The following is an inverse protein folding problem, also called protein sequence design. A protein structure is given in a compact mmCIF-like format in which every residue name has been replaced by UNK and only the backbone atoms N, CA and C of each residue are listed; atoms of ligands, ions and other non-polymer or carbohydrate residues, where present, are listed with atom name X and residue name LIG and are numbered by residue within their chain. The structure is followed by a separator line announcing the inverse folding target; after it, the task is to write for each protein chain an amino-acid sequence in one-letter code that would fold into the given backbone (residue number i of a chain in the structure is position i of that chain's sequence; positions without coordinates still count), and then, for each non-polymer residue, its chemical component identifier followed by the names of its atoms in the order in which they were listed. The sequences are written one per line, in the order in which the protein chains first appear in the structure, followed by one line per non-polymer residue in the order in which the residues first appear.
data_IF_398668219615
#
_entry.id   IF_398668219615
#
_cell.length_a   1.000
_cell.length_b   1.000
_cell.length_c   1.000
_cell.angle_alpha   90.00
_cell.angle_beta   90.00
_cell.angle_gamma   90.00
#
_symmetry.space_group_name_H-M   'P 1'
#
loop_
_entity.id
_entity.type
_entity.pdbx_description
1 polymer ?
#
# COMPACT_ATOMS: atom_id res chain seq x y z
N UNK A 1 -88.23 -9.11 35.78
CA UNK A 1 -87.12 -8.77 36.69
C UNK A 1 -85.75 -10.07 36.31
N UNK A 2 -85.06 -9.02 35.70
CA UNK A 2 -83.89 -9.88 35.31
C UNK A 2 -82.77 -10.23 35.89
N UNK A 3 -82.32 -11.93 35.37
CA UNK A 3 -81.29 -13.15 35.39
C UNK A 3 -79.80 -13.19 35.26
N UNK A 4 -79.18 -12.52 35.58
CA UNK A 4 -77.66 -12.19 35.59
C UNK A 4 -77.20 -13.52 34.84
N UNK A 5 -76.73 -14.06 33.43
CA UNK A 5 -75.70 -15.10 32.70
C UNK A 5 -74.63 -15.12 33.04
N UNK A 6 -73.64 -15.30 33.77
CA UNK A 6 -71.93 -15.63 34.07
C UNK A 6 -71.80 -17.09 32.75
N UNK A 7 -70.88 -16.63 32.00
CA UNK A 7 -70.32 -17.29 30.87
C UNK A 7 -68.40 -17.06 30.90
N UNK A 8 -68.03 -18.13 30.88
CA UNK A 8 -66.64 -18.14 30.86
C UNK A 8 -66.04 -18.79 29.88
N UNK A 9 -65.61 -18.13 28.45
CA UNK A 9 -64.50 -18.05 27.85
C UNK A 9 -63.19 -18.21 27.97
N UNK A 10 -62.62 -19.63 28.04
CA UNK A 10 -61.61 -19.52 27.76
C UNK A 10 -61.22 -19.70 26.28
N UNK A 11 -60.46 -19.34 25.73
CA UNK A 11 -59.94 -19.59 24.34
C UNK A 11 -58.30 -19.68 24.31
N UNK A 12 -58.17 -21.00 24.47
CA UNK A 12 -56.83 -21.84 24.32
C UNK A 12 -56.86 -22.15 22.54
N UNK A 13 -55.75 -21.65 21.73
CA UNK A 13 -55.61 -21.75 20.40
C UNK A 13 -53.76 -22.11 20.58
N UNK A 14 -53.88 -22.89 19.49
CA UNK A 14 -52.01 -23.51 19.16
C UNK A 14 -51.65 -22.43 18.19
N UNK A 15 -50.91 -21.73 18.30
CA UNK A 15 -50.22 -20.95 17.06
C UNK A 15 -49.23 -21.85 17.10
N UNK A 16 -48.88 -22.40 15.60
CA UNK A 16 -47.63 -23.27 15.38
C UNK A 16 -46.71 -22.47 14.60
N UNK A 17 -45.89 -21.81 15.43
CA UNK A 17 -44.32 -21.35 14.50
C UNK A 17 -44.07 -21.73 14.34
N UNK A 18 -44.02 -21.97 12.73
CA UNK A 18 -43.23 -22.86 11.07
C UNK A 18 -42.23 -21.62 11.21
N UNK A 19 -40.88 -21.73 11.81
CA UNK A 19 -39.69 -21.08 11.46
C UNK A 19 -39.01 -22.30 10.75
N UNK A 20 -39.83 -21.68 9.77
CA UNK A 20 -38.73 -21.89 7.92
C UNK A 20 -38.34 -20.75 7.48
N UNK A 21 -37.17 -20.60 7.48
CA UNK A 21 -36.15 -19.20 7.22
C UNK A 21 -34.33 -19.31 7.59
N UNK A 22 -33.78 -20.28 6.99
CA UNK A 22 -32.89 -20.80 7.39
C UNK A 22 -32.10 -20.62 5.99
N UNK A 23 -32.80 -20.15 4.95
CA UNK A 23 -31.61 -19.83 3.55
C UNK A 23 -30.35 -18.69 4.13
N UNK A 24 -29.73 -18.31 4.43
CA UNK A 24 -28.60 -17.80 4.17
C UNK A 24 -28.58 -17.73 3.07
N UNK A 25 -29.23 -16.73 2.25
CA UNK A 25 -28.86 -16.30 0.56
C UNK A 25 -27.60 -15.19 1.17
N UNK A 26 -26.33 -16.18 1.02
CA UNK A 26 -25.52 -14.72 1.24
C UNK A 26 -25.06 -13.80 -0.15
N UNK A 27 -26.30 -13.22 0.31
CA UNK A 27 -26.54 -11.86 -0.81
C UNK A 27 -25.22 -11.18 -0.64
N UNK A 28 -24.39 -11.30 -1.80
CA UNK A 28 -22.55 -11.56 -2.22
C UNK A 28 -23.22 -9.90 -3.14
N UNK A 29 -23.26 -9.03 -2.35
CA UNK A 29 -24.46 -7.79 -2.25
C UNK A 29 -24.11 -7.15 -3.27
N UNK A 30 -24.63 -7.19 -4.78
CA UNK A 30 -24.19 -7.22 -5.71
C UNK A 30 -23.17 -5.77 -6.00
N UNK A 31 -22.46 -5.65 -6.47
CA UNK A 31 -22.21 -3.98 -6.49
C UNK A 31 -22.67 -3.44 -8.02
N UNK A 32 -23.43 -2.56 -7.80
CA UNK A 32 -24.03 -2.06 -8.56
C UNK A 32 -23.28 -0.75 -9.20
N UNK A 33 -23.72 -0.50 -10.44
CA UNK A 33 -23.19 0.78 -10.99
C UNK A 33 -22.30 0.77 -12.27
N UNK A 34 -22.10 1.85 -12.42
CA UNK A 34 -20.84 2.05 -13.27
C UNK A 34 -19.38 1.88 -13.29
N UNK A 35 -18.68 1.31 -14.06
CA UNK A 35 -16.89 1.37 -13.49
C UNK A 35 -16.32 2.90 -14.34
N UNK A 36 -15.70 3.11 -12.74
CA UNK A 36 -15.20 4.29 -12.72
C UNK A 36 -13.40 4.15 -12.70
N UNK A 37 -12.27 4.66 -13.77
CA UNK A 37 -11.42 4.08 -14.04
C UNK A 37 -10.03 5.21 -13.48
N UNK A 38 -9.34 4.71 -12.63
CA UNK A 38 -8.31 6.41 -12.11
C UNK A 38 -6.93 5.49 -12.10
N UNK A 39 -5.55 6.45 -12.11
CA UNK A 39 -4.37 6.32 -11.93
C UNK A 39 -4.36 6.67 -10.75
N UNK A 40 -3.45 6.14 -9.25
CA UNK A 40 -2.71 6.89 -8.65
C UNK A 40 -1.85 7.74 -8.81
N UNK A 41 -2.20 9.27 -8.87
CA UNK A 41 -1.54 10.25 -8.68
C UNK A 41 -0.39 10.89 -7.69
N UNK A 42 -0.94 10.32 -6.23
CA UNK A 42 -0.04 10.68 -5.32
C UNK A 42 -0.09 9.31 -4.62
N UNK A 43 0.85 9.04 -3.98
CA UNK A 43 0.98 8.36 -2.82
C UNK A 43 1.34 8.59 -1.80
N UNK A 44 0.95 8.67 -0.29
CA UNK A 44 1.69 9.39 0.92
C UNK A 44 1.62 8.24 1.90
N UNK A 45 2.98 8.24 2.44
CA UNK A 45 3.36 7.08 3.88
C UNK A 45 3.15 7.52 4.96
N UNK A 46 2.94 8.95 4.88
CA UNK A 46 2.48 9.57 6.60
C UNK A 46 1.92 8.51 7.92
N UNK A 47 2.27 8.92 8.90
CA UNK A 47 1.85 7.90 10.02
C UNK A 47 0.54 8.53 10.40
N UNK A 48 -0.49 9.89 10.12
CA UNK A 48 -0.97 10.53 9.91
C UNK A 48 -2.28 9.45 9.34
N UNK A 49 -2.22 8.95 8.30
CA UNK A 49 -3.06 8.03 7.23
C UNK A 49 -2.78 6.56 7.97
N UNK A 50 -4.12 6.59 8.81
CA UNK A 50 -4.84 5.39 9.59
C UNK A 50 -6.13 4.65 9.12
N UNK A 51 -5.97 3.52 9.55
CA UNK A 51 -7.19 2.46 8.81
C UNK A 51 -7.63 1.40 10.79
N UNK A 52 -9.00 1.46 10.74
CA UNK A 52 -9.08 0.02 11.91
C UNK A 52 -8.81 -0.68 10.73
N UNK A 53 -7.97 -1.60 10.86
CA UNK A 53 -7.82 -2.59 10.20
C UNK A 53 -8.40 -4.31 10.32
N UNK A 54 -8.60 -4.48 11.68
CA UNK A 54 -9.08 -5.39 12.42
C UNK A 54 -10.18 -5.46 13.15
N UNK A 55 -11.42 -3.80 13.16
CA UNK A 55 -12.23 -3.60 13.72
C UNK A 55 -12.43 -3.76 15.35
N UNK A 56 -11.09 -3.07 15.25
CA UNK A 56 -11.16 -3.11 16.95
C UNK A 56 -11.57 -1.55 17.68
N UNK A 57 -11.93 -0.71 16.88
CA UNK A 57 -12.24 0.55 17.30
C UNK A 57 -10.61 1.43 17.46
N UNK A 58 -9.59 0.97 16.90
CA UNK A 58 -7.96 1.78 16.98
C UNK A 58 -8.24 1.82 15.68
N UNK A 59 -7.15 3.10 14.94
CA UNK A 59 -6.34 3.21 14.00
C UNK A 59 -5.20 2.91 13.98
N UNK A 60 -4.83 2.22 12.95
CA UNK A 60 -3.27 1.92 12.84
C UNK A 60 -2.53 1.99 11.30
N UNK A 61 -1.24 2.20 11.69
CA UNK A 61 -0.12 2.55 10.36
C UNK A 61 1.03 2.20 10.98
N UNK A 62 2.10 1.27 10.80
CA UNK A 62 3.11 1.39 11.57
C UNK A 62 3.96 1.21 10.67
N UNK A 63 3.93 0.92 9.70
CA UNK A 63 4.34 1.17 8.36
C UNK A 63 4.41 2.65 8.15
N UNK A 64 3.63 3.92 8.54
CA UNK A 64 4.07 5.05 8.44
C UNK A 64 4.86 5.65 9.78
N UNK A 65 4.62 5.33 10.62
CA UNK A 65 5.57 5.33 11.32
C UNK A 65 6.81 4.81 11.50
N UNK A 66 7.51 3.53 10.78
CA UNK A 66 8.84 3.18 9.98
C UNK A 66 8.91 4.46 9.59
N UNK A 67 8.23 4.83 8.24
CA UNK A 67 8.62 5.46 7.46
C UNK A 67 9.16 7.06 8.28
N UNK A 68 8.74 7.03 9.14
CA UNK A 68 8.92 8.53 9.86
C UNK A 68 10.04 8.50 10.22
N UNK A 69 10.42 7.24 10.74
CA UNK A 69 11.71 6.73 11.33
C UNK A 69 13.20 6.76 10.45
N UNK A 70 12.60 6.55 9.23
CA UNK A 70 13.90 6.08 7.96
C UNK A 70 14.04 7.83 7.96
N UNK A 71 12.90 8.66 7.44
CA UNK A 71 12.93 10.04 7.19
C UNK A 71 13.53 10.70 8.26
N UNK A 72 13.14 10.59 9.23
CA UNK A 72 14.39 11.00 10.43
C UNK A 72 15.92 10.82 10.48
N UNK A 73 16.05 9.70 10.06
CA UNK A 73 17.03 8.76 9.56
C UNK A 73 17.83 9.10 8.47
N UNK A 74 17.29 10.30 7.51
CA UNK A 74 18.05 10.90 6.08
C UNK A 74 17.44 10.22 4.98
N UNK A 75 16.48 9.18 5.39
CA UNK A 75 16.17 8.35 4.07
C UNK A 75 14.94 8.97 3.68
N UNK A 76 14.81 9.66 2.33
CA UNK A 76 14.16 10.33 1.74
C UNK A 76 13.21 9.16 1.33
N UNK A 77 12.30 8.36 2.06
CA UNK A 77 11.24 7.07 1.29
C UNK A 77 10.42 8.21 0.43
N UNK A 78 9.63 8.92 1.39
CA UNK A 78 8.21 9.73 0.36
C UNK A 78 9.20 10.38 -1.16
N UNK A 79 9.92 11.08 -1.14
CA UNK A 79 10.61 11.50 -2.36
C UNK A 79 10.72 10.51 -3.16
N UNK A 80 11.41 9.11 -3.38
CA UNK A 80 11.63 8.45 -3.71
C UNK A 80 9.78 7.24 -4.44
N UNK A 81 9.14 7.19 -3.25
CA UNK A 81 8.03 6.97 -3.75
C UNK A 81 7.21 7.96 -4.83
N UNK A 82 7.45 9.26 -4.82
CA UNK A 82 6.49 10.46 -5.43
C UNK A 82 7.44 9.82 -6.48
N UNK A 83 8.59 10.08 -7.00
CA UNK A 83 9.65 9.90 -7.64
C UNK A 83 8.81 8.50 -8.81
N UNK A 84 8.76 7.35 -8.32
CA UNK A 84 8.17 6.30 -8.97
C UNK A 84 7.06 6.24 -9.66
N UNK A 85 6.14 6.83 -8.66
CA UNK A 85 4.67 7.55 -9.64
C UNK A 85 4.82 8.58 -10.52
N UNK A 86 5.50 9.59 -10.39
CA UNK A 86 5.99 10.76 -11.50
C UNK A 86 6.73 10.06 -12.73
N UNK A 87 7.57 8.85 -12.58
CA UNK A 87 8.15 8.18 -13.81
C UNK A 87 7.89 7.10 -13.85
N UNK A 88 6.84 6.88 -13.67
CA UNK A 88 5.66 5.57 -13.90
C UNK A 88 6.25 3.89 -13.84
N UNK A 89 7.24 4.19 -13.14
CA UNK A 89 8.11 2.77 -12.67
C UNK A 89 7.03 2.12 -11.12
N UNK A 90 6.69 2.85 -10.92
CA UNK A 90 5.19 2.29 -10.28
C UNK A 90 4.01 2.76 -10.44
N UNK A 91 2.93 1.95 -10.75
CA UNK A 91 1.54 2.36 -11.59
C UNK A 91 0.28 1.28 -10.99
N UNK A 92 -0.22 2.32 -10.00
CA UNK A 92 -1.40 1.55 -9.17
C UNK A 92 -2.62 2.06 -9.83
N UNK A 93 -3.39 1.29 -10.46
CA UNK A 93 -5.30 1.65 -11.19
C UNK A 93 -6.00 1.27 -10.44
N UNK A 94 -6.81 2.00 -10.37
CA UNK A 94 -8.05 2.07 -9.38
C UNK A 94 -9.29 1.70 -10.33
N UNK A 95 -9.99 0.58 -9.94
CA UNK A 95 -11.20 0.40 -10.33
C UNK A 95 -12.78 0.72 -9.53
N UNK A 96 -13.64 1.78 -9.42
CA UNK A 96 -14.31 1.86 -8.86
C UNK A 96 -16.13 2.00 -9.36
N UNK A 97 -16.36 0.78 -9.12
CA UNK A 97 -17.89 0.67 -9.65
C UNK A 97 -18.95 0.88 -8.70
N UNK A 98 -19.82 1.80 -8.82
CA UNK A 98 -20.86 2.24 -8.21
C UNK A 98 -21.91 3.31 -8.54
N UNK A 99 -23.31 3.02 -8.13
CA UNK A 99 -24.36 3.61 -8.68
C UNK A 99 -24.42 4.99 -8.66
N UNK A 100 -23.76 5.90 -7.18
CA UNK A 100 -23.14 7.22 -7.01
C UNK A 100 -22.04 7.54 -5.92
N UNK A 101 -21.20 8.44 -6.37
CA UNK A 101 -20.30 8.89 -5.48
C UNK A 101 -20.56 9.35 -4.06
N UNK A 102 -22.15 9.85 -4.42
CA UNK A 102 -22.93 10.44 -2.44
C UNK A 102 -23.16 9.20 -1.86
N UNK A 103 -23.93 8.60 -2.08
CA UNK A 103 -24.79 7.15 -1.50
C UNK A 103 -24.97 5.91 -2.34
N UNK A 104 -24.40 5.16 -2.19
CA UNK A 104 -24.41 3.77 -3.14
C UNK A 104 -24.74 2.65 -1.59
N UNK A 105 -25.68 1.72 -1.81
CA UNK A 105 -25.82 0.75 -1.00
C UNK A 105 -24.88 -0.52 -0.70
N UNK A 106 -24.35 -0.57 -2.08
CA UNK A 106 -22.90 -1.28 -2.45
C UNK A 106 -22.06 -1.19 -3.69
N UNK A 107 -20.65 -0.71 -3.41
CA UNK A 107 -19.78 -0.52 -4.13
C UNK A 107 -18.96 -0.94 -4.12
N UNK A 108 -17.81 -1.21 -4.99
CA UNK A 108 -16.63 -1.96 -5.36
C UNK A 108 -15.28 -1.52 -5.62
N UNK A 109 -14.07 -1.66 -4.88
CA UNK A 109 -13.01 -0.99 -5.38
C UNK A 109 -12.29 -2.30 -5.49
N UNK A 110 -11.76 -1.76 -6.71
CA UNK A 110 -10.18 -2.84 -7.07
C UNK A 110 -9.21 -2.04 -7.07
N UNK A 111 -7.99 -2.64 -6.88
CA UNK A 111 -6.61 -2.25 -7.44
C UNK A 111 -5.86 -2.97 -8.55
N UNK A 112 -5.30 -2.54 -9.72
CA UNK A 112 -4.49 -3.43 -10.63
C UNK A 112 -3.05 -2.55 -10.40
N UNK A 113 -2.01 -3.58 -10.49
CA UNK A 113 -0.79 -3.03 -10.86
C UNK A 113 -0.98 -2.88 -12.83
N UNK A 114 -0.29 -2.05 -13.20
CA UNK A 114 -0.12 -1.54 -14.16
C UNK A 114 1.10 -1.69 -14.72
N UNK A 115 1.19 -1.83 -16.06
CA UNK A 115 2.41 -2.20 -16.71
C UNK A 115 3.27 -1.00 -17.30
N UNK A 116 4.35 -0.95 -16.86
CA UNK A 116 5.42 0.46 -16.95
C UNK A 116 5.61 0.79 -18.19
N UNK A 117 5.48 -0.42 -19.07
CA UNK A 117 6.07 -0.13 -20.49
C UNK A 117 5.09 0.53 -21.82
N UNK A 118 3.28 0.00 -21.21
CA UNK A 118 2.56 0.49 -21.64
C UNK A 118 1.61 1.62 -20.94
N UNK A 119 2.46 2.39 -20.56
CA UNK A 119 1.70 4.38 -20.44
C UNK A 119 1.51 5.35 -21.21
N UNK A 120 0.47 5.99 -21.52
CA UNK A 120 0.44 6.84 -23.04
C UNK A 120 -0.13 7.78 -21.95
N UNK A 121 0.23 9.20 -22.02
CA UNK A 121 1.75 9.63 -22.60
C UNK A 121 2.81 8.88 -22.00
N UNK A 122 4.09 8.68 -22.56
CA UNK A 122 5.27 8.00 -22.38
C UNK A 122 5.49 9.15 -20.56
N UNK A 123 6.01 8.24 -19.50
CA UNK A 123 5.96 9.11 -18.30
C UNK A 123 7.88 9.76 -19.23
N UNK A 124 7.57 10.90 -18.10
CA UNK A 124 9.42 11.61 -18.60
C UNK A 124 10.63 10.39 -18.04
N UNK A 125 11.40 10.90 -18.83
CA UNK A 125 13.11 9.93 -18.90
C UNK A 125 13.61 10.57 -18.08
N UNK A 126 13.15 12.22 -18.01
CA UNK A 126 14.36 13.00 -17.29
C UNK A 126 13.67 13.84 -15.90
N UNK A 127 13.90 13.44 -14.59
CA UNK A 127 13.18 13.80 -13.36
C UNK A 127 13.58 14.90 -13.08
N UNK A 128 14.92 15.48 -13.81
CA UNK A 128 14.95 17.22 -13.26
C UNK A 128 14.41 18.11 -13.94
N UNK A 129 13.57 17.62 -15.24
CA UNK A 129 12.67 18.63 -15.92
C UNK A 129 10.94 17.55 -15.82
N UNK A 130 10.59 18.02 -14.18
CA UNK A 130 9.52 17.76 -14.00
C UNK A 130 8.55 18.45 -15.08
N UNK A 131 8.25 19.44 -15.36
CA UNK A 131 6.87 19.94 -16.42
C UNK A 131 6.57 18.80 -17.03
N UNK A 132 7.64 17.91 -17.75
CA UNK A 132 7.07 17.01 -18.55
C UNK A 132 7.10 15.90 -17.53
N UNK A 133 7.15 15.28 -16.84
CA UNK A 133 6.86 14.30 -15.51
C UNK A 133 5.30 14.31 -15.52
N UNK A 134 4.77 13.23 -15.49
CA UNK A 134 3.43 12.95 -14.51
C UNK A 134 2.42 13.36 -15.72
N UNK A 135 2.56 13.46 -16.81
CA UNK A 135 1.62 13.30 -18.07
C UNK A 135 0.49 12.37 -18.07
N UNK A 136 0.84 11.30 -17.91
CA UNK A 136 -0.12 10.38 -17.57
C UNK A 136 -1.13 10.48 -16.20
N UNK A 137 -0.30 11.09 -15.86
CA UNK A 137 -1.16 11.34 -14.14
C UNK A 137 -2.07 12.64 -14.54
N UNK A 138 -2.75 13.34 -15.57
CA UNK A 138 -3.65 14.26 -15.71
C UNK A 138 -4.46 14.37 -16.16
N UNK A 139 -5.15 13.02 -15.74
CA UNK A 139 -6.57 12.60 -16.12
C UNK A 139 -6.99 11.74 -17.24
N UNK A 140 -5.98 11.83 -18.44
CA UNK A 140 -6.15 11.15 -19.77
C UNK A 140 -5.09 10.18 -19.94
N UNK A 141 -4.47 9.83 -18.84
CA UNK A 141 -3.71 8.79 -18.91
C UNK A 141 -4.21 7.54 -19.52
N UNK A 142 -3.42 6.06 -20.38
CA UNK A 142 -3.66 5.51 -21.08
C UNK A 142 -3.21 3.97 -20.21
N UNK A 143 -3.59 2.89 -19.98
CA UNK A 143 -2.64 2.54 -19.35
C UNK A 143 -3.10 0.61 -19.52
N UNK A 144 -2.34 -0.29 -19.21
CA UNK A 144 -2.44 -1.89 -19.87
C UNK A 144 -1.94 -2.47 -18.09
N UNK A 145 -3.01 -3.17 -17.64
CA UNK A 145 -2.47 -3.91 -16.49
C UNK A 145 -1.56 -5.14 -16.74
N UNK A 146 -0.30 -5.04 -15.90
CA UNK A 146 0.24 -5.80 -15.91
C UNK A 146 0.27 -7.22 -15.68
N UNK A 147 0.57 -8.26 -16.28
CA UNK A 147 0.24 -9.61 -16.36
C UNK A 147 0.13 -10.20 -15.07
N UNK A 148 1.15 -10.01 -14.33
CA UNK A 148 1.09 -10.38 -12.87
C UNK A 148 0.26 -9.56 -11.79
N UNK A 149 -0.37 -8.72 -12.43
CA UNK A 149 -1.22 -8.10 -11.73
C UNK A 149 -2.59 -9.05 -10.72
N UNK A 150 -3.09 -9.06 -9.60
CA UNK A 150 -3.85 -9.88 -9.17
C UNK A 150 -5.33 -9.12 -9.83
N UNK A 151 -6.44 -10.10 -9.88
CA UNK A 151 -7.25 -9.76 -10.87
C UNK A 151 -9.04 -9.74 -10.04
N UNK A 152 -8.61 -11.14 -8.45
CA UNK A 152 -10.04 -11.30 -7.85
C UNK A 152 -9.84 -10.31 -6.53
N UNK A 153 -9.64 -9.02 -6.40
CA UNK A 153 -9.41 -8.41 -5.34
C UNK A 153 -10.35 -7.40 -5.25
N UNK A 154 -11.63 -7.48 -5.10
CA UNK A 154 -12.60 -6.91 -4.69
C UNK A 154 -13.01 -6.37 -3.87
N UNK A 155 -12.92 -5.01 -2.82
CA UNK A 155 -13.42 -4.55 -1.65
C UNK A 155 -14.44 -4.14 -2.27
N UNK A 156 -15.94 -4.57 -1.47
CA UNK A 156 -16.84 -4.18 -1.54
C UNK A 156 -17.19 -3.31 -0.03
N UNK A 157 -18.49 -2.51 -0.06
CA UNK A 157 -18.91 -1.69 0.85
C UNK A 157 -20.23 -0.44 0.34
N UNK A 158 -20.31 0.12 1.53
CA UNK A 158 -21.14 1.27 1.28
C UNK A 158 -20.67 2.95 0.61
N UNK A 159 -21.02 3.28 -0.27
CA UNK A 159 -20.89 4.74 -0.21
C UNK A 159 -21.93 5.39 0.71
N UNK A 160 -21.60 6.48 1.71
CA UNK A 160 -22.35 7.32 2.66
C UNK A 160 -21.81 8.23 2.98
N UNK A 161 -22.37 9.47 2.54
CA UNK A 161 -22.09 10.88 2.91
C UNK A 161 -21.27 11.12 1.91
N UNK A 162 -20.59 10.47 0.61
CA UNK A 162 -19.59 11.30 0.29
C UNK A 162 -18.40 10.42 -0.07
N UNK A 163 -18.04 9.30 0.96
CA UNK A 163 -17.15 8.65 1.77
C UNK A 163 -17.76 6.77 1.09
N UNK A 164 -16.63 6.08 0.47
CA UNK A 164 -16.90 4.81 0.57
C UNK A 164 -15.88 4.44 1.99
N UNK A 165 -16.27 2.80 2.23
CA UNK A 165 -15.86 2.41 3.32
C UNK A 165 -15.81 1.27 2.52
N UNK A 166 -14.85 0.46 2.11
CA UNK A 166 -14.70 -1.09 1.39
C UNK A 166 -13.85 -1.66 2.32
N UNK A 167 -14.43 -3.54 2.20
CA UNK A 167 -13.44 -4.50 2.52
C UNK A 167 -14.23 -5.15 4.17
N UNK A 168 -13.45 -6.10 4.58
CA UNK A 168 -12.19 -6.43 4.24
C UNK A 168 -11.77 -7.29 3.21
N UNK A 169 -10.60 -7.20 2.63
CA UNK A 169 -10.46 -8.35 1.12
C UNK A 169 -8.87 -8.45 1.63
N UNK A 170 -8.58 -8.41 -0.05
CA UNK A 170 -6.90 -8.71 -0.56
C UNK A 170 -6.38 -7.70 -1.66
N UNK A 171 -5.16 -7.02 -1.07
CA UNK A 171 -4.96 -6.27 -2.63
C UNK A 171 -3.23 -6.43 -2.15
N UNK A 172 -2.66 -6.15 -3.76
CA UNK A 172 -1.21 -5.94 -3.94
C UNK A 172 -1.31 -4.63 -4.07
N UNK A 173 -0.23 -4.21 -3.30
CA UNK A 173 0.35 -2.93 -3.56
C UNK A 173 2.13 -2.94 -4.08
N UNK A 174 2.35 -1.98 -4.92
CA UNK A 174 3.85 -1.72 -5.51
C UNK A 174 4.56 -1.04 -5.07
N UNK A 175 5.35 -1.47 -4.52
CA UNK A 175 6.49 -0.19 -3.68
C UNK A 175 7.60 -0.15 -4.41
N UNK A 176 7.97 0.99 -4.96
CA UNK A 176 9.64 1.18 -5.37
C UNK A 176 10.31 2.24 -4.54
N UNK A 177 11.57 1.58 -4.13
CA UNK A 177 11.83 2.85 -3.49
C UNK A 177 13.36 3.15 -4.95
N UNK A 178 14.64 2.34 -5.05
CA UNK A 178 15.43 2.64 -6.19
C UNK A 178 15.57 0.93 -7.10
N UNK A 179 14.79 1.04 -8.24
CA UNK A 179 15.05 0.11 -8.61
C UNK A 179 13.51 -0.71 -8.90
N UNK A 180 13.54 -1.67 -8.69
CA UNK A 180 12.76 -2.72 -9.18
C UNK A 180 11.92 -2.72 -7.99
N UNK A 181 10.64 -2.72 -8.54
CA UNK A 181 9.42 -2.68 -7.80
C UNK A 181 9.22 -3.85 -6.99
N UNK A 182 8.52 -3.72 -5.53
CA UNK A 182 8.40 -4.62 -4.70
C UNK A 182 7.13 -4.76 -4.87
N UNK A 183 6.55 -6.09 -4.99
CA UNK A 183 5.06 -5.70 -4.57
C UNK A 183 4.70 -6.47 -3.41
N UNK A 184 3.73 -5.95 -2.45
CA UNK A 184 3.81 -5.99 -1.55
C UNK A 184 2.41 -6.74 -1.28
N UNK A 185 1.59 -8.04 -0.87
CA UNK A 185 0.23 -8.30 -0.28
C UNK A 185 -0.09 -7.90 0.84
N UNK A 186 -1.03 -7.27 0.76
CA UNK A 186 -2.35 -7.34 2.13
C UNK A 186 -2.87 -7.86 2.39
N UNK A 187 -3.22 -8.36 3.23
CA UNK A 187 -4.36 -9.27 3.96
C UNK A 187 -5.19 -8.51 4.67
N UNK A 188 -6.60 -8.32 4.53
CA UNK A 188 -7.66 -7.80 5.20
C UNK A 188 -7.36 -6.30 5.13
N UNK A 189 -7.15 -6.38 3.55
CA UNK A 189 -7.23 -4.85 3.31
C UNK A 189 -8.29 -4.19 3.14
N UNK A 190 -8.20 -3.17 3.23
CA UNK A 190 -9.31 -1.45 3.50
C UNK A 190 -9.04 -0.97 2.76
N UNK A 191 -10.50 0.11 2.26
CA UNK A 191 -10.04 1.11 1.23
C UNK A 191 -11.17 2.14 2.22
N UNK A 192 -10.50 3.12 2.24
CA UNK A 192 -11.61 4.56 2.61
C UNK A 192 -11.34 5.85 1.65
N UNK A 193 -12.35 5.90 0.90
CA UNK A 193 -11.89 7.06 -0.65
C UNK A 193 -13.38 8.07 -0.39
N UNK A 194 -12.93 9.24 -0.57
CA UNK A 194 -13.74 10.67 -0.28
C UNK A 194 -13.22 11.47 -1.40
N UNK A 195 -14.34 12.57 -1.45
CA UNK A 195 -14.02 13.42 -2.63
C UNK A 195 -13.91 12.77 -3.99
N UNK A 196 -14.71 12.66 -4.23
CA UNK A 196 -14.98 11.14 -5.29
C UNK A 196 -15.87 11.66 -6.50
N UNK A 197 -15.47 11.75 -7.83
CA UNK A 197 -15.78 12.48 -8.94
C UNK A 197 -15.73 11.55 -10.28
N UNK A 198 -15.99 11.64 -11.28
CA UNK A 198 -15.72 11.15 -12.71
C UNK A 198 -14.23 11.67 -13.16
N UNK A 199 -13.45 12.73 -12.60
CA UNK A 199 -12.19 13.32 -12.94
C UNK A 199 -11.23 12.69 -11.83
N UNK A 200 -11.68 12.05 -10.86
CA UNK A 200 -10.79 11.41 -9.79
C UNK A 200 -11.22 11.28 -8.24
N UNK A 201 -10.28 11.00 -7.68
CA UNK A 201 -10.23 10.91 -6.05
C UNK A 201 -9.26 11.78 -5.28
N UNK A 202 -10.24 12.44 -4.30
CA UNK A 202 -9.44 13.54 -3.90
C UNK A 202 -8.68 13.08 -2.76
N UNK A 203 -9.34 12.18 -2.10
CA UNK A 203 -8.61 11.47 -0.93
C UNK A 203 -9.05 9.86 -0.85
N UNK A 204 -8.02 9.32 -0.33
CA UNK A 204 -7.54 8.06 -0.41
C UNK A 204 -7.14 7.53 0.75
N UNK A 205 -7.45 6.52 1.69
CA UNK A 205 -6.49 5.51 2.52
C UNK A 205 -6.80 4.12 1.75
N UNK A 206 -5.80 3.37 1.78
CA UNK A 206 -5.88 2.40 1.32
C UNK A 206 -4.59 1.49 2.26
N UNK A 207 -5.16 -0.15 3.14
CA UNK A 207 -4.40 -0.38 3.75
C UNK A 207 -4.59 -1.43 4.39
N UNK A 208 -3.73 -2.54 5.30
CA UNK A 208 -4.11 -3.82 5.59
C UNK A 208 -2.78 -4.04 6.38
N UNK A 209 -3.02 -5.81 6.91
CA UNK A 209 -2.10 -6.52 7.66
C UNK A 209 -1.02 -7.15 6.13
N UNK A 210 0.57 -6.77 6.54
CA UNK A 210 1.42 -7.68 6.15
C UNK A 210 1.95 -8.46 6.94
N UNK A 211 1.87 -9.63 6.74
CA UNK A 211 2.20 -10.86 7.37
C UNK A 211 3.69 -11.05 7.60
N UNK A 212 4.11 -11.57 9.04
CA UNK A 212 5.55 -11.32 9.21
C UNK A 212 6.49 -12.19 8.09
N UNK A 213 5.19 -13.24 7.91
CA UNK A 213 6.04 -14.49 6.44
C UNK A 213 5.98 -12.90 5.38
N UNK A 214 5.39 -12.51 4.71
CA UNK A 214 5.35 -11.54 3.45
C UNK A 214 6.51 -10.90 3.56
N UNK A 215 6.24 -10.25 5.14
CA UNK A 215 7.39 -9.21 5.26
C UNK A 215 8.75 -9.83 5.15
N UNK A 216 9.77 -11.52 5.43
CA UNK A 216 10.58 -11.93 5.13
C UNK A 216 10.84 -12.62 4.26
N UNK A 217 9.84 -13.22 3.52
CA UNK A 217 9.87 -13.57 2.21
C UNK A 217 9.84 -12.48 1.03
N UNK A 218 9.24 -11.42 1.27
CA UNK A 218 9.28 -11.24 -0.20
C UNK A 218 9.69 -9.55 0.59
N UNK A 219 9.31 -8.65 0.93
CA UNK A 219 9.90 -6.94 1.37
C UNK A 219 10.93 -6.66 2.26
N UNK A 220 11.42 -7.61 3.06
CA UNK A 220 12.85 -7.46 3.05
C UNK A 220 14.07 -7.97 2.08
N UNK A 221 14.09 -9.00 1.89
CA UNK A 221 14.73 -9.38 0.62
C UNK A 221 14.31 -8.20 -0.68
N UNK A 222 13.28 -7.70 -1.14
CA UNK A 222 13.08 -6.39 -1.90
C UNK A 222 13.57 -5.36 -1.35
N UNK A 223 13.29 -5.14 -0.27
CA UNK A 223 14.54 -3.90 0.77
C UNK A 223 15.96 -4.05 0.32
N UNK A 224 16.57 -5.14 0.67
CA UNK A 224 17.72 -5.30 0.58
C UNK A 224 18.15 -5.42 -1.17
N UNK A 225 17.91 -6.00 -1.89
CA UNK A 225 18.09 -5.32 -3.17
C UNK A 225 17.86 -4.42 -3.63
N UNK A 226 16.62 -3.28 -3.36
CA UNK A 226 16.72 -2.08 -3.36
C UNK A 226 18.11 -1.40 -2.79
N UNK A 227 18.59 -1.23 -1.79
CA UNK A 227 19.40 -0.74 -0.60
C UNK A 227 21.03 -1.33 -1.50
N UNK A 228 21.19 -1.73 -2.16
CA UNK A 228 22.22 -3.24 -2.98
C UNK A 228 22.04 -1.67 -4.41
N UNK A 229 21.20 -1.69 -5.13
CA UNK A 229 20.79 -0.69 -5.87
C UNK A 229 21.20 0.56 -5.67
N UNK A 230 20.92 0.96 -4.65
CA UNK A 230 21.60 2.85 -4.37
C UNK A 230 22.88 2.67 -4.12
N UNK A 231 23.76 1.87 -3.71
CA UNK A 231 25.21 1.39 -3.04
C UNK A 231 25.90 1.26 -4.73
N UNK A 232 25.21 0.26 -5.42
CA UNK A 232 26.04 0.48 -6.78
C UNK A 232 25.85 1.31 -7.63
N UNK A 233 24.69 2.64 -7.61
CA UNK A 233 24.29 3.85 -8.07
C UNK A 233 25.17 4.68 -7.58
N UNK A 234 25.47 4.32 -6.13
CA UNK A 234 25.76 5.94 -5.49
C UNK A 234 27.64 5.55 -5.50
N UNK A 235 27.81 4.40 -5.16
CA UNK A 235 29.37 4.25 -4.54
C UNK A 235 30.37 3.32 -5.84
N UNK A 236 29.37 2.95 -7.17
CA UNK A 236 30.02 2.44 -8.26
C UNK A 236 30.69 1.35 -7.47
N UNK A 237 30.84 0.31 -8.67
CA UNK A 237 31.84 -0.83 -8.93
C UNK A 237 33.01 -1.59 -8.08
N UNK A 238 34.21 0.05 -7.89
CA UNK A 238 35.33 0.20 -6.75
C UNK A 238 34.82 0.09 -5.67
N UNK A 239 33.52 0.83 -4.35
CA UNK A 239 33.60 0.15 -3.35
C UNK A 239 33.14 -1.19 -3.00
N UNK A 240 32.81 -2.07 -3.57
CA UNK A 240 33.28 -3.40 -3.30
C UNK A 240 34.66 -4.17 -3.28
N UNK A 241 35.47 -3.65 -4.08
CA UNK A 241 37.24 -3.78 -4.43
C UNK A 241 38.32 -3.46 -2.74
N UNK A 242 37.24 -2.16 -2.20
CA UNK A 242 37.91 -2.14 -1.18
C UNK A 242 38.38 -2.64 0.25
N UNK A 243 38.07 -4.08 -0.43
CA UNK A 243 38.07 -5.25 1.18
C UNK A 243 39.70 -5.44 1.86
N UNK A 244 40.75 -4.90 1.27
CA UNK A 244 41.58 -5.03 2.13
C UNK A 244 41.96 -4.90 3.79
N UNK A 245 40.50 -3.64 3.74
CA UNK A 245 40.89 -3.29 5.25
C UNK A 245 39.53 -3.24 6.20
N UNK A 246 38.58 -3.81 5.66
CA UNK A 246 37.41 -3.67 6.70
C UNK A 246 36.99 -2.19 6.78
N UNK A 247 37.11 -1.54 6.05
CA UNK A 247 36.29 -0.20 5.87
C UNK A 247 35.85 0.17 4.95
N UNK A 248 34.82 0.31 4.20
CA UNK A 248 34.24 0.51 3.22
C UNK A 248 34.72 2.31 2.70
N UNK A 249 35.51 2.20 1.43
CA UNK A 249 36.31 3.66 1.61
C UNK A 249 37.40 3.55 1.78
N UNK A 250 38.23 2.78 2.41
CA UNK A 250 39.73 2.87 2.15
C UNK A 250 40.62 1.89 0.85
N UNK A 251 40.89 3.19 -0.29
CA UNK A 251 41.74 2.82 -0.55
C UNK A 251 42.60 4.34 -1.00
N UNK A 252 44.01 4.30 0.18
CA UNK A 252 44.40 5.87 -0.08
C UNK A 252 45.41 6.18 -1.39
N UNK A 253 45.15 6.99 -2.27
CA UNK A 253 45.22 7.71 -3.16
C UNK A 253 44.96 9.05 -3.51
N UNK A 254 45.50 9.95 -2.68
CA UNK A 254 45.45 11.74 -3.22
C UNK A 254 44.83 12.44 -2.15
N UNK A 255 43.62 11.97 -1.13
CA UNK A 255 42.89 12.87 -0.04
C UNK A 255 41.67 13.11 -0.04
N UNK A 256 40.71 12.49 -0.86
CA UNK A 256 39.16 12.38 -0.58
C UNK A 256 38.91 11.20 -0.71
N UNK A 257 38.32 10.40 0.24
CA UNK A 257 37.41 8.86 0.33
C UNK A 257 36.99 9.03 0.47
N UNK A 258 35.45 9.04 -0.36
CA UNK A 258 34.32 8.47 -0.15
C UNK A 258 34.17 7.42 -1.26
N UNK A 259 33.78 6.03 -0.56
CA UNK A 259 33.42 4.64 -1.82
C UNK A 259 32.56 5.13 -2.44
N UNK A 260 31.06 6.30 -1.96
CA UNK A 260 30.17 7.26 -2.41
C UNK A 260 30.30 8.56 -2.85
N UNK A 261 29.85 9.09 -3.34
CA UNK A 261 29.73 10.38 -3.65
C UNK A 261 29.09 10.96 -3.02
N UNK A 262 29.60 11.81 -2.52
CA UNK A 262 29.12 12.52 -1.26
C UNK A 262 28.34 13.63 -1.20
N UNK A 263 27.04 13.32 0.28
CA UNK A 263 25.83 13.78 0.14
C UNK A 263 24.83 12.54 -0.82
N UNK A 264 24.99 11.42 -0.84
CA UNK A 264 24.06 10.62 -1.62
C UNK A 264 23.30 9.35 -0.35
N UNK A 265 22.45 8.97 -0.82
CA UNK A 265 21.96 8.23 0.00
C UNK A 265 22.97 6.70 0.17
N UNK A 266 23.65 5.93 -0.60
CA UNK A 266 24.46 5.60 -1.10
C UNK A 266 25.71 5.61 0.78
N UNK A 267 25.76 6.62 0.42
CA UNK A 267 26.77 6.99 1.52
C UNK A 267 25.89 7.14 3.27
N UNK A 268 25.45 7.40 3.16
CA UNK A 268 24.57 7.18 4.23
C UNK A 268 24.44 6.07 4.49
N UNK A 269 23.45 5.19 3.64
CA UNK A 269 23.37 3.65 3.68
C UNK A 269 25.00 2.46 4.77
N UNK A 270 26.06 2.73 3.53
CA UNK A 270 27.16 2.46 4.20
C UNK A 270 27.74 3.58 5.43
N UNK A 271 27.55 4.43 5.99
CA UNK A 271 27.83 5.20 6.96
C UNK A 271 27.84 4.44 8.39
N UNK A 272 28.98 4.30 8.98
CA UNK A 272 28.83 3.72 10.23
C UNK A 272 28.20 3.83 10.77
N UNK A 273 27.49 4.81 11.47
CA UNK A 273 26.24 5.80 12.27
C UNK A 273 25.10 5.52 11.52
N UNK A 274 24.46 4.67 10.14
CA UNK A 274 23.45 3.99 9.80
C UNK A 274 23.00 2.38 10.72
N UNK A 275 23.83 2.28 10.59
CA UNK A 275 23.84 0.43 11.54
C UNK A 275 23.79 -0.57 10.17
N UNK A 276 23.46 -0.25 8.98
CA UNK A 276 22.48 -0.92 7.92
C UNK A 276 23.87 -2.24 7.00
N UNK A 277 25.22 -1.56 7.39
CA UNK A 277 26.46 -2.52 7.04
C UNK A 277 27.08 -2.56 8.29
N UNK A 278 26.49 -2.93 9.35
CA UNK A 278 27.37 -3.57 10.23
C UNK A 278 28.45 -4.57 10.47
N UNK A 279 28.78 -5.26 9.84
CA UNK A 279 29.58 -5.80 9.33
C UNK A 279 31.06 -5.07 8.20
N UNK A 280 30.80 -3.89 8.07
CA UNK A 280 31.54 -3.12 7.59
C UNK A 280 31.95 -3.90 6.42
N UNK A 281 31.58 -4.54 5.15
CA UNK A 281 32.30 -5.34 4.53
C UNK A 281 31.54 -5.05 2.80
N UNK A 282 31.00 -3.60 3.20
CA UNK A 282 30.46 -2.98 1.92
C UNK A 282 29.35 -3.48 1.08
N UNK A 283 28.30 -4.23 2.06
CA UNK A 283 27.44 -5.08 1.81
C UNK A 283 26.59 -4.90 2.09
N UNK A 284 25.36 -4.75 2.16
CA UNK A 284 23.64 -5.05 2.89
C UNK A 284 23.23 -5.87 2.72
N UNK A 285 23.26 -7.02 3.49
CA UNK A 285 22.98 -8.53 3.77
C UNK A 285 21.28 -8.09 4.18
N UNK A 286 20.16 -9.20 4.03
CA UNK A 286 19.32 -9.29 4.66
C UNK A 286 18.82 -9.59 6.37
N UNK A 287 20.65 -10.56 6.70
CA UNK A 287 20.96 -10.31 8.51
C UNK A 287 20.77 -9.11 8.41
N UNK A 288 21.57 -8.15 8.07
CA UNK A 288 21.95 -6.71 8.70
C UNK A 288 20.76 -6.17 8.82
N UNK A 289 19.82 -6.02 7.74
CA UNK A 289 18.78 -5.06 7.14
C UNK A 289 17.66 -5.49 8.73
N UNK A 290 17.53 -6.99 9.10
CA UNK A 290 16.78 -7.61 9.98
C UNK A 290 17.42 -7.02 11.41
N UNK A 291 18.55 -7.17 11.57
CA UNK A 291 19.73 -6.62 12.74
C UNK A 291 18.94 -5.31 13.15
N UNK A 292 19.11 -4.16 11.86
CA UNK A 292 19.03 -3.19 11.89
C UNK A 292 17.73 -2.42 12.74
N UNK A 293 18.29 -2.10 14.37
CA UNK A 293 17.45 -1.14 15.00
C UNK A 293 16.15 -0.66 14.99
N UNK A 294 16.10 0.27 13.68
CA UNK A 294 14.89 1.61 13.55
C UNK A 294 13.88 0.23 12.63
N UNK A 295 14.35 -1.22 11.47
CA UNK A 295 13.51 -1.86 11.20
C UNK A 295 13.17 -2.75 12.35
N UNK A 296 14.01 -3.42 13.36
CA UNK A 296 13.29 -5.01 14.36
C UNK A 296 12.43 -3.78 15.18
N UNK A 297 12.36 -2.79 15.42
CA UNK A 297 11.42 -2.26 15.92
C UNK A 297 10.33 -1.46 15.16
N UNK A 298 10.46 -1.10 13.89
CA UNK A 298 9.05 -1.13 12.82
C UNK A 298 8.36 -2.17 12.33
N UNK A 299 9.23 -2.85 12.31
CA UNK A 299 8.87 -4.36 11.63
C UNK A 299 8.09 -5.27 12.61
N UNK A 300 8.10 -5.09 14.01
CA UNK A 300 7.21 -5.63 14.43
C UNK A 300 5.66 -5.83 14.59
N UNK A 301 4.87 -6.65 14.69
CA UNK A 301 3.56 -6.99 14.21
C UNK A 301 2.63 -6.26 15.50
N UNK A 302 1.94 -5.43 14.95
CA UNK A 302 0.91 -4.46 15.67
C UNK A 302 -0.69 -5.35 15.38
N UNK A 303 -0.92 -6.10 14.53
CA UNK A 303 -2.19 -6.93 14.98
C UNK A 303 -2.48 -7.69 14.33
N UNK A 304 -3.65 -8.76 14.50
CA UNK A 304 -3.39 -10.02 14.45
C UNK A 304 -4.61 -10.01 13.26
N UNK A 305 -3.89 -10.39 12.15
CA UNK A 305 -4.77 -10.87 10.77
C UNK A 305 -5.66 -12.61 10.79
N UNK A 306 -6.23 -12.70 10.79
CA UNK A 306 -6.60 -14.20 10.92
C UNK A 306 -5.92 -15.38 11.65
N UNK A 307 -5.53 -15.21 12.89
CA UNK A 307 -4.85 -15.42 13.65
C UNK A 307 -3.13 -15.47 13.34
N UNK A 308 -2.58 -14.52 12.68
CA UNK A 308 -1.16 -14.50 12.06
C UNK A 308 -0.91 -13.20 13.02
N UNK A 309 0.37 -12.88 13.22
CA UNK A 309 1.01 -11.80 13.56
C UNK A 309 1.25 -10.93 12.06
N UNK A 310 0.38 -9.50 12.09
CA UNK A 310 1.11 -8.75 10.79
C UNK A 310 1.73 -7.11 11.41
N UNK A 311 2.07 -7.01 10.81
CA UNK A 311 2.38 -5.25 10.58
C UNK A 311 1.18 -4.31 9.73
N UNK A 312 0.54 -3.01 10.26
CA UNK A 312 -0.77 -2.36 10.04
C UNK A 312 0.48 -1.57 9.03
N UNK A 313 0.12 -1.62 7.41
CA UNK A 313 0.31 -0.37 6.58
C UNK A 313 -1.35 0.31 5.65
N UNK A 314 -0.71 1.56 5.71
CA UNK A 314 -1.44 2.45 5.31
C UNK A 314 -0.85 3.29 4.92
N UNK A 315 -1.68 3.24 3.19
CA UNK A 315 -1.16 4.38 2.26
C UNK A 315 -2.11 6.00 2.00
N UNK A 316 -1.91 6.75 2.34
CA UNK A 316 -2.74 7.92 1.49
C UNK A 316 -2.83 7.85 0.18
N UNK A 317 -3.37 7.99 -0.82
CA UNK A 317 -3.37 8.33 -1.92
C UNK A 317 -4.60 9.39 -2.59
N UNK A 318 -4.34 10.11 -3.96
CA UNK A 318 -4.96 10.96 -4.92
C UNK A 318 -4.98 9.99 -6.49
N UNK A 319 -6.00 10.17 -6.73
CA UNK A 319 -6.24 9.36 -7.73
C UNK A 319 -6.59 10.39 -9.15
N UNK A 320 -6.28 10.24 -10.45
CA UNK A 320 -6.86 10.81 -11.09
C UNK A 320 -7.27 10.32 -12.10
N UNK A 321 -8.44 10.70 -13.02
CA UNK A 321 -9.20 9.62 -14.46
C UNK A 321 -8.31 8.96 -15.20
N UNK A 322 -8.09 7.69 -15.72
CA UNK A 322 -7.45 7.31 -16.56
C UNK A 322 -8.17 5.98 -16.99
N UNK A 323 -7.62 5.20 -18.61
CA UNK A 323 -8.14 4.47 -18.78
C UNK A 323 -7.57 3.04 -18.89
N UNK A 324 -8.18 2.07 -18.96
CA UNK A 324 -7.27 0.66 -18.57
C UNK A 324 -8.65 -0.17 -18.96
N UNK A 325 -8.51 -1.70 -19.20
CA UNK A 325 -9.35 -2.83 -19.07
C UNK A 325 -8.86 -3.88 -17.89
N UNK A 326 -9.73 -3.71 -17.33
CA UNK A 326 -9.81 -5.14 -16.29
C UNK A 326 -9.71 -6.67 -17.04
#
# INVERSE_FOLDING_TARGET
MKPSSLWCLALVTPLAAGAAGCGSDDGDGQVEGEHHRYVVATLSTVATNKLDIDDNGRTENKLGDLVGLLTAANFGVQATVDEAVNTGSAVLLADLQTSSFSSAASAGFAVYLGDSASITPAPCTDITMLATCGQHLKGTGAFTIAAGSPRDTLLTGPFAGGTMKGGPGKISLQLALTGAPITVSLTSARVQISDVSADGIGRGLIGGGVTQTELDTTVLPGVTAQLKAVIDRDCGPEAERALSGGVCGRQPVGGSFTACMAGTTGETVLAPTSGFDSTRDCKVTLAEVKAHPILAQGLSPDLMVNGQPAMSAVLGFTAKKGSFTP
#
